data_IF_080976080784
#
_entry.id   IF_080976080784
#
_cell.length_a   1.000
_cell.length_b   1.000
_cell.length_c   1.000
_cell.angle_alpha   90.00
_cell.angle_beta   90.00
_cell.angle_gamma   90.00
#
_symmetry.space_group_name_H-M   'P 1'
#
loop_
_entity.id
_entity.type
_entity.pdbx_description
1 polymer ?
#
# COMPACT_ATOMS: atom_id res chain seq x y z
N UNK A 1 -34.61 -9.74 -46.88
CA UNK A 1 -34.75 -8.49 -47.03
C UNK A 1 -33.39 -7.45 -47.29
N UNK A 2 -33.54 -7.23 -48.54
CA UNK A 2 -32.17 -6.26 -48.90
C UNK A 2 -32.36 -4.55 -48.43
N UNK A 3 -31.35 -4.08 -48.81
CA UNK A 3 -30.78 -2.60 -48.67
C UNK A 3 -30.95 -1.86 -47.51
N UNK A 4 -29.25 -1.11 -46.64
CA UNK A 4 -28.40 -0.81 -47.48
C UNK A 4 -28.12 0.95 -48.15
N UNK A 5 -27.54 1.69 -47.28
CA UNK A 5 -27.34 2.94 -47.95
C UNK A 5 -26.72 3.82 -46.58
N UNK A 6 -25.75 3.66 -45.76
CA UNK A 6 -24.69 4.72 -46.27
C UNK A 6 -24.53 5.94 -46.10
N UNK A 7 -22.99 6.77 -45.89
CA UNK A 7 -22.68 8.29 -45.90
C UNK A 7 -22.45 9.06 -44.94
N UNK A 8 -21.32 9.25 -44.14
CA UNK A 8 -20.04 10.25 -44.57
C UNK A 8 -20.77 11.20 -45.15
N UNK A 9 -20.02 12.96 -44.55
CA UNK A 9 -18.82 13.21 -44.10
C UNK A 9 -18.47 14.51 -43.74
N UNK A 10 -17.74 15.16 -43.39
CA UNK A 10 -17.40 16.46 -43.10
C UNK A 10 -17.84 17.73 -42.71
N UNK A 11 -16.80 18.36 -41.44
CA UNK A 11 -16.21 19.31 -40.95
C UNK A 11 -16.63 20.63 -41.97
N UNK A 12 -16.71 21.94 -41.31
CA UNK A 12 -15.83 22.84 -40.94
C UNK A 12 -16.48 24.21 -39.81
N UNK A 13 -15.60 24.46 -40.09
CA UNK A 13 -15.13 26.26 -38.62
C UNK A 13 -15.96 26.77 -39.57
N UNK A 14 -16.44 27.90 -38.47
CA UNK A 14 -16.34 29.05 -38.71
C UNK A 14 -16.49 30.36 -37.61
N UNK A 15 -15.59 31.19 -36.97
CA UNK A 15 -15.44 31.96 -36.03
C UNK A 15 -16.07 33.31 -36.20
N UNK A 16 -16.62 34.13 -35.30
CA UNK A 16 -16.65 35.87 -35.37
C UNK A 16 -17.67 36.30 -35.92
N UNK A 17 -18.16 37.55 -34.57
CA UNK A 17 -18.43 38.31 -34.25
C UNK A 17 -19.15 39.25 -33.55
N UNK A 18 -18.35 40.26 -32.91
CA UNK A 18 -18.67 41.36 -32.18
C UNK A 18 -19.95 42.00 -32.10
N UNK A 19 -20.80 42.81 -31.10
CA UNK A 19 -21.58 43.56 -31.46
C UNK A 19 -21.90 44.07 -29.52
N UNK A 20 -21.15 45.36 -29.61
CA UNK A 20 -21.36 46.33 -28.56
C UNK A 20 -22.57 46.76 -28.83
N UNK A 21 -23.28 47.11 -27.56
CA UNK A 21 -23.65 48.19 -26.84
C UNK A 21 -24.56 48.57 -25.53
N UNK A 22 -24.01 48.46 -24.34
CA UNK A 22 -23.78 50.34 -23.36
C UNK A 22 -25.93 50.92 -23.72
N UNK A 23 -25.89 51.38 -22.40
CA UNK A 23 -25.36 52.05 -21.34
C UNK A 23 -26.60 52.45 -20.28
N UNK A 24 -26.32 52.57 -19.07
CA UNK A 24 -27.15 53.43 -17.94
C UNK A 24 -28.54 52.92 -17.59
N UNK A 25 -29.05 53.42 -16.74
CA UNK A 25 -29.12 53.73 -15.35
C UNK A 25 -29.87 53.85 -14.50
N UNK A 26 -30.00 53.17 -12.90
CA UNK A 26 -29.97 54.47 -11.96
C UNK A 26 -30.85 54.15 -11.25
N UNK A 27 -31.04 54.63 -9.43
CA UNK A 27 -31.87 53.68 -8.51
C UNK A 27 -33.18 54.20 -7.97
N UNK A 28 -33.91 53.79 -6.96
CA UNK A 28 -34.68 53.83 -5.88
C UNK A 28 -34.49 53.72 -5.22
N UNK A 29 -34.56 54.43 -3.83
CA UNK A 29 -34.48 53.68 -2.17
C UNK A 29 -36.27 54.03 -2.33
N UNK A 30 -36.54 53.17 -1.13
CA UNK A 30 -37.51 53.74 -0.26
C UNK A 30 -38.37 53.02 0.69
N UNK A 31 -37.77 52.88 1.89
CA UNK A 31 -38.94 52.50 3.17
C UNK A 31 -39.48 51.40 3.74
N UNK A 32 -38.77 50.86 4.91
CA UNK A 32 -39.29 50.42 6.06
C UNK A 32 -41.25 49.77 6.02
N UNK A 33 -41.04 48.37 6.70
CA UNK A 33 -42.15 48.13 7.55
C UNK A 33 -41.51 47.06 8.65
N UNK A 34 -41.64 47.61 9.83
CA UNK A 34 -41.51 46.77 10.78
C UNK A 34 -42.32 45.24 10.75
N UNK A 35 -41.74 44.20 11.10
CA UNK A 35 -42.76 42.90 11.85
C UNK A 35 -42.10 41.74 11.90
N UNK A 36 -42.40 41.15 13.32
CA UNK A 36 -42.64 39.33 13.60
C UNK A 36 -41.35 38.60 13.91
N UNK A 37 -40.32 38.71 14.47
CA UNK A 37 -39.41 37.73 14.83
C UNK A 37 -40.33 36.43 14.61
N UNK A 38 -39.94 35.05 13.98
CA UNK A 38 -40.24 33.66 13.75
C UNK A 38 -38.71 33.27 14.05
N UNK A 39 -38.38 32.44 15.10
CA UNK A 39 -37.08 32.00 15.23
C UNK A 39 -37.04 30.74 14.64
N UNK A 40 -36.79 30.84 13.08
CA UNK A 40 -35.97 29.76 12.41
C UNK A 40 -34.78 29.15 12.91
N UNK A 41 -35.20 27.99 13.57
CA UNK A 41 -33.86 26.92 13.76
C UNK A 41 -33.18 26.85 12.17
N UNK A 42 -32.30 27.57 12.01
CA UNK A 42 -31.20 27.56 10.75
C UNK A 42 -30.77 26.29 10.97
N UNK A 43 -30.83 25.38 10.19
CA UNK A 43 -30.08 24.31 10.26
C UNK A 43 -28.84 24.71 9.42
N UNK A 44 -28.04 24.81 10.22
CA UNK A 44 -26.75 25.01 9.56
C UNK A 44 -26.27 24.00 8.63
N UNK A 45 -25.91 24.02 7.32
CA UNK A 45 -25.52 22.98 6.74
C UNK A 45 -24.13 22.34 7.45
N UNK A 46 -24.47 21.17 7.87
CA UNK A 46 -23.35 20.47 8.75
C UNK A 46 -22.38 20.31 7.42
N UNK A 47 -21.11 20.94 7.59
CA UNK A 47 -19.93 20.49 6.87
C UNK A 47 -20.14 18.84 6.81
N UNK A 48 -20.34 18.55 5.60
CA UNK A 48 -19.74 17.01 5.63
C UNK A 48 -18.97 16.48 5.89
N UNK A 49 -18.53 15.52 7.05
CA UNK A 49 -17.40 15.37 7.67
C UNK A 49 -16.01 15.41 6.28
N UNK A 50 -14.98 16.29 6.93
CA UNK A 50 -13.91 16.00 5.70
C UNK A 50 -14.04 14.36 4.94
N UNK A 51 -13.98 14.42 3.85
CA UNK A 51 -14.14 12.78 3.29
C UNK A 51 -13.31 11.82 3.67
N UNK A 52 -14.33 10.51 4.44
CA UNK A 52 -13.68 9.47 4.59
C UNK A 52 -12.55 8.81 3.42
N UNK A 53 -12.25 9.35 2.64
CA UNK A 53 -11.56 9.14 1.41
C UNK A 53 -10.15 9.64 1.92
N UNK A 54 -9.23 9.21 2.74
CA UNK A 54 -7.79 9.04 3.13
C UNK A 54 -7.20 9.14 1.94
N UNK A 55 -6.43 10.30 1.25
CA UNK A 55 -5.42 9.91 -0.30
C UNK A 55 -4.11 8.68 0.59
N UNK A 56 -4.18 8.49 1.45
CA UNK A 56 -3.72 6.87 1.81
C UNK A 56 -3.75 6.36 2.63
N UNK A 57 -3.83 4.94 2.86
CA UNK A 57 -4.28 4.20 4.16
C UNK A 57 -2.60 4.19 4.73
N UNK A 58 -1.68 4.78 4.70
CA UNK A 58 -0.47 3.98 5.70
C UNK A 58 -0.90 4.24 6.97
N UNK A 59 -0.30 3.84 8.40
CA UNK A 59 -0.89 4.19 9.84
C UNK A 59 -0.27 5.30 9.76
N UNK A 60 1.11 6.35 9.84
CA UNK A 60 1.07 7.08 10.66
C UNK A 60 0.25 8.41 9.64
N UNK A 61 -0.06 8.47 7.97
CA UNK A 61 -1.15 9.02 7.84
C UNK A 61 -2.05 9.09 8.06
N UNK A 62 -2.82 7.94 8.58
CA UNK A 62 -4.15 7.55 9.38
C UNK A 62 -4.18 7.95 10.74
N UNK A 63 -3.03 7.99 11.03
CA UNK A 63 -2.89 8.23 12.93
C UNK A 63 -2.54 9.40 12.80
N UNK A 64 -2.08 10.40 11.86
CA UNK A 64 -1.74 12.04 12.23
C UNK A 64 -3.22 12.53 11.56
N UNK A 65 -4.35 11.77 10.88
CA UNK A 65 -5.61 12.35 10.21
C UNK A 65 -6.96 11.70 11.26
N UNK A 66 -6.46 10.85 11.42
CA UNK A 66 -7.74 10.24 12.38
C UNK A 66 -7.73 9.82 13.51
N UNK A 67 -6.20 10.02 14.32
CA UNK A 67 -6.14 9.37 15.63
C UNK A 67 -5.38 10.17 16.22
N UNK A 68 -4.41 11.02 15.98
CA UNK A 68 -3.57 12.05 17.05
C UNK A 68 -4.48 13.22 17.37
N UNK A 69 -5.31 13.52 16.49
CA UNK A 69 -6.04 15.06 17.35
C UNK A 69 -6.96 14.82 18.59
N UNK A 70 -7.68 13.83 18.29
CA UNK A 70 -8.49 13.03 19.42
C UNK A 70 -7.83 12.77 20.43
N UNK A 71 -6.87 12.05 20.66
CA UNK A 71 -5.90 11.58 21.73
C UNK A 71 -5.19 12.37 22.34
N UNK A 72 -4.60 13.57 21.36
CA UNK A 72 -4.04 14.82 22.33
C UNK A 72 -5.20 15.47 23.07
N UNK A 73 -5.86 15.57 22.49
CA UNK A 73 -6.96 16.34 22.60
C UNK A 73 -7.40 15.66 24.36
N UNK A 74 -8.44 14.62 24.42
CA UNK A 74 -8.68 13.70 25.79
C UNK A 74 -7.66 13.30 26.67
N UNK A 75 -6.54 12.98 25.89
CA UNK A 75 -5.21 12.17 26.69
C UNK A 75 -4.21 13.24 26.81
N UNK A 76 -3.77 14.13 26.25
CA UNK A 76 -2.68 14.72 26.48
C UNK A 76 -2.07 15.23 27.48
N UNK A 77 -3.54 15.81 28.20
CA UNK A 77 -2.44 16.29 29.42
C UNK A 77 -2.29 15.74 30.61
N UNK A 78 -2.10 14.36 30.56
CA UNK A 78 -2.09 13.51 31.58
C UNK A 78 -0.56 12.63 31.05
N UNK A 79 -0.80 12.40 29.55
CA UNK A 79 -0.26 11.19 29.00
C UNK A 79 1.44 12.37 27.64
N UNK A 80 1.22 13.47 27.76
CA UNK A 80 2.51 14.28 27.29
C UNK A 80 2.86 14.82 28.24
N UNK A 81 3.24 14.38 29.74
CA UNK A 81 4.18 13.97 30.66
C UNK A 81 4.78 12.41 31.78
N UNK A 82 5.30 12.20 32.21
CA UNK A 82 5.48 11.41 33.26
C UNK A 82 4.21 11.27 34.00
N UNK A 83 3.66 10.11 34.29
CA UNK A 83 2.67 9.88 35.44
C UNK A 83 3.30 8.80 36.09
N UNK A 84 3.51 8.79 37.27
CA UNK A 84 3.87 7.83 37.77
C UNK A 84 5.44 6.79 37.21
N UNK A 85 4.70 5.46 36.50
CA UNK A 85 5.52 4.26 36.44
C UNK A 85 4.54 4.38 34.81
N UNK A 86 4.10 5.17 34.16
CA UNK A 86 3.33 5.40 32.82
C UNK A 86 4.91 6.84 32.21
N UNK A 87 5.24 6.28 31.56
CA UNK A 87 6.19 7.31 30.36
C UNK A 87 5.26 8.09 29.74
N UNK A 88 5.75 9.17 28.94
CA UNK A 88 4.98 10.13 28.08
C UNK A 88 4.56 9.17 26.97
N UNK A 89 3.62 9.27 25.88
CA UNK A 89 3.56 8.72 24.56
C UNK A 89 2.77 9.81 23.69
N UNK A 90 2.36 10.76 24.40
CA UNK A 90 1.36 11.82 23.32
C UNK A 90 2.38 13.58 23.88
N UNK A 91 3.46 13.19 24.21
CA UNK A 91 4.50 13.85 23.87
C UNK A 91 4.77 15.19 22.36
N UNK A 92 4.49 16.42 22.02
CA UNK A 92 4.33 17.13 20.70
C UNK A 92 5.17 16.55 19.60
N UNK A 93 5.14 16.60 18.62
CA UNK A 93 5.65 16.01 17.52
C UNK A 93 6.56 14.58 17.77
N UNK A 94 6.14 13.69 18.84
CA UNK A 94 6.84 12.46 19.27
C UNK A 94 5.67 11.31 19.27
N UNK A 95 4.01 11.65 19.43
CA UNK A 95 2.97 10.91 19.34
C UNK A 95 3.52 9.81 18.42
N UNK A 96 3.34 9.88 17.16
CA UNK A 96 3.36 8.24 16.39
C UNK A 96 4.39 7.61 16.93
N UNK A 97 5.87 7.87 17.15
CA UNK A 97 6.55 7.22 17.25
C UNK A 97 6.86 6.36 18.95
N UNK A 98 5.89 7.51 19.96
CA UNK A 98 6.16 7.57 20.97
C UNK A 98 5.13 5.97 21.41
N UNK A 99 4.03 6.04 21.00
CA UNK A 99 3.33 5.21 20.89
C UNK A 99 3.77 3.44 20.61
N UNK A 100 4.17 4.02 18.93
CA UNK A 100 3.88 2.58 18.32
C UNK A 100 5.59 2.07 18.93
N UNK A 101 6.33 2.34 19.28
CA UNK A 101 7.32 1.58 20.33
C UNK A 101 7.16 1.90 21.71
N UNK A 102 6.29 2.49 22.40
CA UNK A 102 6.69 2.62 23.77
C UNK A 102 5.96 0.90 24.57
N UNK A 103 6.87 0.68 25.62
CA UNK A 103 7.33 -0.49 26.25
C UNK A 103 7.50 -1.61 24.84
N UNK A 104 8.57 -1.64 23.82
CA UNK A 104 8.67 -2.43 23.09
C UNK A 104 7.18 -2.92 22.09
N UNK A 105 6.78 -1.97 21.63
CA UNK A 105 5.06 -1.90 21.25
C UNK A 105 3.63 -2.64 22.07
N UNK A 106 3.91 -2.56 23.27
CA UNK A 106 2.59 -2.72 23.93
C UNK A 106 1.16 -2.15 23.66
N UNK A 107 1.36 -1.29 22.86
CA UNK A 107 -0.09 -0.94 22.32
C UNK A 107 -0.27 -1.13 20.84
N UNK A 108 0.60 -2.09 20.06
CA UNK A 108 0.51 -2.74 19.19
C UNK A 108 0.64 -4.13 18.96
N UNK A 109 -1.10 -4.70 19.48
CA UNK A 109 -1.33 -5.79 19.45
C UNK A 109 -1.96 -6.46 18.22
N UNK A 110 -2.28 -8.10 17.95
CA UNK A 110 -3.02 -8.59 17.02
C UNK A 110 -3.89 -9.90 17.99
N UNK A 111 -5.22 -9.63 17.81
CA UNK A 111 -6.25 -8.93 17.32
C UNK A 111 -5.67 -7.09 18.07
N UNK A 112 -6.27 -6.07 16.98
CA UNK A 112 -6.36 -4.91 18.11
C UNK A 112 -7.07 -4.48 18.84
N UNK A 113 -8.34 -4.88 19.09
CA UNK A 113 -9.49 -4.79 19.38
C UNK A 113 -8.70 -4.93 21.23
N UNK A 114 -7.04 -5.86 21.25
CA UNK A 114 -6.65 -6.27 22.61
C UNK A 114 -5.89 -5.23 22.88
N UNK A 115 -5.69 -4.03 22.55
CA UNK A 115 -4.64 -2.99 22.68
C UNK A 115 -5.30 -2.11 23.63
N UNK A 116 -4.11 -1.68 24.71
CA UNK A 116 -4.65 -0.90 25.75
C UNK A 116 -5.12 0.34 25.39
N UNK A 117 -4.77 0.74 24.38
CA UNK A 117 -5.58 2.46 23.70
C UNK A 117 -6.85 2.04 23.31
N UNK A 118 -7.59 0.72 22.96
CA UNK A 118 -8.63 0.71 22.63
C UNK A 118 -9.14 -0.24 24.38
N UNK A 119 -8.26 -0.56 24.89
CA UNK A 119 -9.16 -1.34 26.16
C UNK A 119 -9.30 -0.59 27.26
N UNK A 120 -10.45 0.16 28.07
CA UNK A 120 -10.35 1.24 29.33
C UNK A 120 -9.64 0.11 30.67
N UNK A 121 -8.38 0.37 30.89
CA UNK A 121 -7.94 0.15 32.51
C UNK A 121 -7.90 1.19 33.42
N UNK A 122 -8.05 0.28 34.03
CA UNK A 122 -8.00 1.51 35.87
C UNK A 122 -7.27 2.83 35.21
N UNK A 123 -7.81 3.18 34.85
CA UNK A 123 -7.36 4.95 35.07
C UNK A 123 -8.25 6.04 35.10
N UNK A 124 -8.11 7.09 35.41
CA UNK A 124 -9.28 8.19 35.60
C UNK A 124 -9.86 8.76 34.19
N UNK A 125 -8.87 8.59 33.18
CA UNK A 125 -8.76 9.50 32.28
C UNK A 125 -10.36 8.94 31.64
N UNK A 126 -11.15 9.57 30.62
CA UNK A 126 -12.44 9.18 29.88
C UNK A 126 -12.03 7.62 28.91
N UNK A 127 -12.69 7.25 29.10
CA UNK A 127 -12.57 6.40 27.80
C UNK A 127 -13.08 7.17 26.53
N UNK A 128 -12.41 6.24 25.29
CA UNK A 128 -12.61 7.01 23.66
C UNK A 128 -13.84 6.39 23.55
N UNK A 129 -14.67 7.34 22.64
CA UNK A 129 -15.92 7.37 22.18
C UNK A 129 -16.07 6.94 21.22
N UNK A 130 -16.99 5.98 20.64
CA UNK A 130 -17.26 5.18 20.04
C UNK A 130 -15.91 5.35 18.39
N UNK A 131 -16.76 6.53 17.89
CA UNK A 131 -15.99 7.03 16.68
C UNK A 131 -14.58 6.98 16.81
N UNK A 132 -13.67 7.46 17.77
CA UNK A 132 -12.27 7.23 18.32
C UNK A 132 -11.66 6.11 18.52
N UNK A 133 -12.60 5.35 19.46
CA UNK A 133 -12.26 3.60 18.90
C UNK A 133 -12.12 3.19 17.90
N UNK A 134 -13.17 3.25 16.48
CA UNK A 134 -13.42 3.18 15.25
C UNK A 134 -11.89 3.02 14.89
N UNK A 135 -11.77 4.92 15.00
CA UNK A 135 -10.46 5.38 14.47
C UNK A 135 -9.34 4.61 14.75
N UNK A 136 -9.00 4.67 15.98
CA UNK A 136 -7.78 4.17 16.83
C UNK A 136 -7.62 2.82 16.07
N UNK A 137 -9.00 1.56 16.49
CA UNK A 137 -8.72 0.16 16.17
C UNK A 137 -8.47 0.50 14.35
N UNK A 138 -9.45 1.25 13.43
CA UNK A 138 -8.73 1.04 12.35
C UNK A 138 -7.17 1.55 11.47
N UNK A 139 -6.27 2.52 12.83
CA UNK A 139 -5.29 2.46 12.21
C UNK A 139 -3.91 1.39 12.92
N UNK A 140 -4.46 0.88 13.84
CA UNK A 140 -4.15 -0.17 14.89
C UNK A 140 -3.84 -1.19 13.60
N UNK A 141 -4.84 -1.82 13.22
CA UNK A 141 -4.99 -2.63 12.28
C UNK A 141 -4.26 -2.79 10.88
N UNK A 142 -4.14 -1.22 10.60
CA UNK A 142 -2.99 -0.73 9.59
C UNK A 142 -1.73 -1.10 10.49
N UNK A 143 -1.41 -0.81 11.42
CA UNK A 143 -0.30 -1.16 11.89
C UNK A 143 0.15 -2.76 11.88
N UNK A 144 -0.54 -3.13 12.18
CA UNK A 144 -0.40 -4.82 12.38
C UNK A 144 -0.24 -5.36 10.94
N UNK A 145 -1.13 -4.79 9.55
CA UNK A 145 -1.17 -5.20 8.41
C UNK A 145 0.50 -4.87 8.10
N UNK A 146 1.20 -3.42 8.12
CA UNK A 146 1.77 -3.32 7.23
C UNK A 146 3.23 -3.12 8.00
N UNK A 147 2.90 -3.14 9.41
CA UNK A 147 4.68 -2.81 10.23
C UNK A 147 5.76 -3.98 10.06
N UNK A 148 6.92 -4.24 9.96
CA UNK A 148 7.65 -5.52 9.84
C UNK A 148 7.86 -5.52 11.36
N UNK A 149 7.76 -7.19 11.43
CA UNK A 149 8.79 -7.38 12.98
C UNK A 149 7.83 -8.03 13.89
N UNK A 150 6.66 -7.38 13.76
CA UNK A 150 5.01 -8.16 14.16
C UNK A 150 5.11 -9.78 14.22
N UNK A 151 4.70 -10.32 15.07
CA UNK A 151 4.22 -11.41 15.04
C UNK A 151 2.58 -11.45 14.44
N UNK A 152 3.09 -11.55 12.86
CA UNK A 152 2.13 -11.21 11.95
C UNK A 152 1.50 -12.93 11.45
N UNK A 153 1.44 -13.90 12.01
CA UNK A 153 1.49 -15.18 12.06
C UNK A 153 1.03 -15.22 10.43
N UNK A 154 1.22 -15.12 9.23
CA UNK A 154 0.98 -15.12 8.02
C UNK A 154 0.47 -13.76 7.33
N UNK A 155 0.43 -12.21 7.30
CA UNK A 155 -0.22 -11.01 7.18
C UNK A 155 1.00 -10.83 6.31
N UNK A 156 1.18 -10.84 4.91
CA UNK A 156 1.74 -10.22 3.86
C UNK A 156 1.66 -8.60 3.85
N UNK A 157 2.65 -7.52 2.81
CA UNK A 157 2.91 -6.26 3.03
C UNK A 157 1.32 -6.09 1.66
N UNK A 158 0.65 -5.06 2.07
CA UNK A 158 -0.70 -4.28 1.52
C UNK A 158 0.33 -4.36 0.19
N UNK A 159 -0.99 -4.04 -1.21
CA UNK A 159 -0.42 -3.31 -2.06
C UNK A 159 -1.88 -2.21 -3.02
N UNK A 160 -1.72 -1.50 -3.60
CA UNK A 160 -3.15 -0.64 -3.75
C UNK A 160 -3.63 -1.58 -4.41
N UNK A 161 -5.20 -1.52 -4.69
CA UNK A 161 -6.79 -2.07 -4.91
C UNK A 161 -6.72 -1.15 -6.14
N UNK A 162 -5.76 -1.71 -6.99
CA UNK A 162 -6.18 -1.30 -8.26
C UNK A 162 -5.26 -2.14 -9.69
N UNK A 163 -5.71 -1.71 -10.77
CA UNK A 163 -5.25 -2.28 -11.99
C UNK A 163 -3.63 -2.76 -12.56
N UNK A 164 -3.30 -3.80 -12.12
CA UNK A 164 -1.67 -4.52 -12.88
C UNK A 164 -1.24 -5.49 -12.10
N UNK A 165 -0.13 -5.50 -12.10
CA UNK A 165 0.91 -6.89 -11.92
C UNK A 165 1.82 -6.45 -10.17
N UNK A 166 1.88 -7.35 -9.30
CA UNK A 166 2.21 -7.12 -8.23
C UNK A 166 3.31 -8.37 -7.60
N UNK A 167 3.87 -7.86 -6.99
CA UNK A 167 4.91 -8.91 -6.20
C UNK A 167 4.66 -8.40 -4.39
N UNK A 168 4.89 -9.56 -3.91
CA UNK A 168 4.63 -9.24 -2.23
C UNK A 168 5.75 -9.64 -2.35
N UNK A 169 6.80 -9.22 -1.11
CA UNK A 169 7.90 -10.28 -0.72
C UNK A 169 7.74 -10.38 0.47
N UNK A 170 8.52 -11.54 0.80
CA UNK A 170 8.41 -12.57 2.30
C UNK A 170 9.76 -12.40 2.92
N UNK A 171 10.65 -11.40 2.48
CA UNK A 171 11.80 -10.64 2.80
C UNK A 171 11.90 -10.69 4.25
N UNK A 172 10.87 -10.14 5.19
CA UNK A 172 10.55 -9.47 6.56
C UNK A 172 9.42 -10.16 7.25
N UNK A 173 8.73 -11.62 6.41
CA UNK A 173 7.50 -11.73 6.84
C UNK A 173 8.21 -13.10 7.66
N UNK A 174 8.34 -13.17 8.94
CA UNK A 174 7.86 -14.19 9.41
C UNK A 174 7.03 -15.38 9.46
N UNK A 175 7.50 -16.49 9.28
CA UNK A 175 8.58 -16.95 9.72
C UNK A 175 9.85 -17.32 8.48
N UNK A 176 8.96 -17.04 7.52
CA UNK A 176 9.72 -16.74 5.87
C UNK A 176 11.21 -16.63 6.08
N UNK A 177 10.97 -15.51 6.16
CA UNK A 177 12.25 -14.26 6.28
C UNK A 177 13.49 -14.41 4.88
N UNK A 178 12.44 -14.71 3.52
CA UNK A 178 13.72 -14.92 2.74
C UNK A 178 13.47 -13.96 1.37
N UNK A 179 14.50 -12.88 1.30
CA UNK A 179 13.76 -11.91 0.07
C UNK A 179 13.66 -12.55 -1.50
N UNK A 180 14.44 -14.01 -1.90
CA UNK A 180 13.63 -14.60 -3.36
C UNK A 180 12.64 -15.32 -3.08
N UNK A 181 11.88 -15.13 -2.02
CA UNK A 181 10.70 -15.87 -2.01
C UNK A 181 9.18 -14.34 -2.33
N UNK A 182 8.42 -14.82 -2.82
CA UNK A 182 7.21 -13.92 -3.66
C UNK A 182 6.12 -14.89 -3.64
N UNK A 183 5.17 -13.88 -3.43
CA UNK A 183 3.49 -14.28 -3.75
C UNK A 183 3.41 -12.92 -5.08
N UNK A 184 3.29 -13.08 -6.46
CA UNK A 184 2.49 -13.17 -7.59
C UNK A 184 1.54 -13.21 -7.83
N UNK A 185 0.43 -11.77 -8.57
CA UNK A 185 -0.49 -11.86 -9.42
C UNK A 185 -0.74 -10.66 -9.78
N UNK A 186 -1.75 -10.83 -10.77
CA UNK A 186 -2.13 -9.61 -11.86
C UNK A 186 -3.82 -9.58 -11.10
N UNK A 187 -3.88 -8.20 -10.70
CA UNK A 187 -4.82 -7.64 -10.35
C UNK A 187 -5.74 -6.76 -11.56
N UNK A 188 -7.77 -6.98 -11.80
CA UNK A 188 -8.11 -6.59 -12.54
C UNK A 188 -9.49 -6.16 -12.15
N UNK A 189 -9.86 -5.06 -11.88
CA UNK A 189 -11.31 -4.77 -12.04
C UNK A 189 -12.43 -4.66 -13.32
N UNK A 190 -13.14 -5.82 -12.91
CA UNK A 190 -14.52 -5.77 -13.72
C UNK A 190 -15.85 -5.04 -13.60
N UNK A 191 -15.77 -4.78 -12.96
CA UNK A 191 -17.27 -3.99 -12.99
C UNK A 191 -17.69 -3.96 -10.95
N UNK A 192 -18.18 -2.46 -10.87
CA UNK A 192 -18.81 -2.14 -9.61
C UNK A 192 -17.95 -2.88 -8.04
N UNK A 193 -16.19 -2.55 -8.40
CA UNK A 193 -15.19 -2.60 -7.25
C UNK A 193 -15.14 -4.13 -6.83
N UNK A 194 -15.76 -5.43 -8.01
CA UNK A 194 -15.66 -6.49 -8.64
C UNK A 194 -13.82 -6.94 -8.96
N UNK A 195 -12.84 -7.19 -8.02
CA UNK A 195 -11.85 -7.42 -9.05
C UNK A 195 -11.49 -8.77 -9.04
N UNK A 196 -10.83 -9.03 -10.35
CA UNK A 196 -9.93 -10.22 -10.35
C UNK A 196 -8.80 -10.32 -10.06
N UNK A 197 -8.55 -11.78 -9.23
CA UNK A 197 -6.96 -11.85 -9.06
C UNK A 197 -6.49 -12.97 -10.12
N UNK A 198 -5.70 -13.12 -10.72
CA UNK A 198 -5.31 -13.95 -11.93
C UNK A 198 -3.73 -14.06 -11.62
N UNK A 199 -2.98 -15.75 -11.87
CA UNK A 199 -1.79 -16.02 -12.25
C UNK A 199 -1.19 -15.76 -10.87
N UNK A 200 -2.34 -16.07 -9.97
CA UNK A 200 -1.71 -16.34 -8.84
C UNK A 200 -0.66 -17.25 -8.37
N UNK A 201 0.87 -16.44 -8.10
CA UNK A 201 1.65 -17.81 -7.53
C UNK A 201 2.73 -17.72 -6.23
N UNK A 202 2.99 -18.41 -5.64
CA UNK A 202 3.88 -18.40 -4.66
C UNK A 202 5.63 -18.83 -5.55
N UNK A 203 6.44 -18.32 -5.39
CA UNK A 203 7.63 -18.61 -5.27
C UNK A 203 8.69 -19.15 -4.17
N UNK A 204 9.46 -19.90 -4.23
CA UNK A 204 10.25 -19.97 -2.86
C UNK A 204 11.43 -20.03 -3.53
N UNK A 205 12.21 -19.25 -2.02
CA UNK A 205 13.62 -18.67 -2.17
C UNK A 205 14.70 -20.47 -2.58
N UNK A 206 15.98 -20.22 -2.54
CA UNK A 206 16.75 -21.32 -3.25
C UNK A 206 17.19 -21.90 -2.32
N UNK A 207 17.00 -21.93 -0.95
CA UNK A 207 17.18 -22.78 0.33
C UNK A 207 16.41 -23.22 0.92
N UNK A 208 14.97 -22.55 1.04
CA UNK A 208 13.89 -23.45 1.96
C UNK A 208 12.79 -23.05 0.88
N UNK A 209 11.89 -24.34 1.19
CA UNK A 209 10.70 -24.67 1.32
C UNK A 209 9.66 -23.46 1.32
N UNK A 210 8.73 -23.19 1.20
CA UNK A 210 7.31 -22.61 1.95
C UNK A 210 6.06 -23.47 1.99
N UNK A 211 5.19 -23.60 3.00
CA UNK A 211 3.97 -24.26 3.37
C UNK A 211 3.40 -23.28 3.65
N UNK A 212 1.83 -22.95 3.00
CA UNK A 212 0.69 -22.07 2.88
C UNK A 212 -0.35 -22.47 3.35
N UNK A 213 -1.01 -22.35 4.41
CA UNK A 213 -2.56 -23.32 4.18
C UNK A 213 -3.52 -22.18 4.10
N UNK A 214 -4.49 -21.93 3.85
CA UNK A 214 -6.18 -21.03 3.73
C UNK A 214 -5.31 -19.69 3.18
N UNK A 215 -4.21 -19.28 2.31
CA UNK A 215 -4.40 -17.83 2.24
C UNK A 215 -5.79 -17.18 2.04
N UNK A 216 -6.20 -15.84 2.74
CA UNK A 216 -7.39 -15.27 2.66
C UNK A 216 -6.84 -13.66 2.18
N UNK A 217 -7.50 -13.38 1.31
CA UNK A 217 -7.53 -11.43 0.91
C UNK A 217 -8.16 -11.01 1.84
N UNK A 218 -7.44 -9.74 1.96
CA UNK A 218 -8.28 -8.73 3.11
C UNK A 218 -7.44 -7.55 2.40
N UNK A 219 -8.64 -6.49 2.89
CA UNK A 219 -8.52 -5.11 2.83
C UNK A 219 -8.38 -4.21 3.48
N UNK A 220 -7.37 -3.15 3.51
CA UNK A 220 -7.11 -1.98 4.25
C UNK A 220 -7.62 -0.84 3.61
N UNK A 221 -8.47 -0.43 4.71
CA UNK A 221 -9.32 0.67 4.26
C UNK A 221 -8.90 1.68 5.45
N UNK A 222 -9.53 2.93 5.70
CA UNK A 222 -9.46 3.82 6.09
C UNK A 222 -10.24 3.58 7.43
N UNK A 223 -11.64 2.94 7.00
CA UNK A 223 -12.36 2.09 8.30
C UNK A 223 -11.75 0.60 8.99
N UNK A 224 -10.57 0.78 8.38
CA UNK A 224 -9.55 -0.68 9.31
C UNK A 224 -9.80 -1.42 8.43
N UNK A 225 -9.59 -3.12 8.54
CA UNK A 225 -9.31 -4.23 7.69
C UNK A 225 -10.52 -5.07 7.56
N UNK A 226 -10.70 -5.85 6.41
CA UNK A 226 -11.94 -6.65 6.41
C UNK A 226 -11.41 -7.56 5.42
N UNK A 227 -11.75 -9.18 5.84
CA UNK A 227 -11.35 -9.79 4.97
C UNK A 227 -12.15 -10.23 3.64
N UNK A 228 -11.49 -10.80 2.40
CA UNK A 228 -12.51 -11.16 1.67
C UNK A 228 -13.63 -12.33 2.05
N UNK A 229 -14.93 -11.88 2.15
CA UNK A 229 -16.06 -12.89 2.25
C UNK A 229 -16.13 -14.14 1.53
N UNK A 230 -15.68 -13.93 0.68
CA UNK A 230 -15.95 -15.27 -0.89
C UNK A 230 -14.85 -16.51 -0.45
N UNK A 231 -14.15 -16.30 0.34
CA UNK A 231 -12.96 -17.01 0.93
C UNK A 231 -12.31 -18.15 0.18
N UNK A 232 -11.84 -17.99 -1.18
CA UNK A 232 -12.41 -18.77 -2.30
C UNK A 232 -10.69 -20.04 -2.45
N UNK A 233 -10.14 -19.67 -1.42
CA UNK A 233 -9.19 -20.15 -0.66
C UNK A 233 -8.85 -21.17 0.47
N UNK A 234 -9.91 -20.89 0.80
CA UNK A 234 -9.66 -21.92 2.01
C UNK A 234 -9.72 -23.16 2.28
N UNK A 235 -9.63 -24.27 1.02
CA UNK A 235 -9.28 -25.48 1.03
C UNK A 235 -7.81 -25.57 0.60
N UNK A 236 -6.86 -24.74 0.17
CA UNK A 236 -5.83 -24.60 -0.18
C UNK A 236 -4.83 -24.93 1.12
N UNK A 237 -4.23 -25.90 0.76
CA UNK A 237 -3.08 -26.49 1.55
C UNK A 237 -1.58 -26.94 0.36
N UNK A 238 -0.76 -26.09 0.41
CA UNK A 238 0.27 -26.14 -0.58
C UNK A 238 1.71 -26.06 -0.05
N UNK A 239 2.65 -27.11 -0.40
CA UNK A 239 3.80 -26.74 -0.34
C UNK A 239 4.62 -26.38 -1.71
N UNK A 240 5.28 -25.56 -1.67
CA UNK A 240 6.30 -25.49 -2.52
C UNK A 240 8.05 -25.71 -1.99
N UNK A 241 8.66 -26.82 -2.78
CA UNK A 241 9.54 -27.08 -2.53
C UNK A 241 10.62 -25.75 -2.77
N UNK A 242 12.17 -25.60 -2.65
CA UNK A 242 13.12 -24.68 -2.47
C UNK A 242 13.42 -24.83 -4.20
N UNK A 243 13.82 -23.52 -4.35
CA UNK A 243 13.38 -22.75 -6.13
C UNK A 243 12.64 -22.88 -7.07
N UNK A 244 11.30 -23.50 -6.59
CA UNK A 244 10.69 -23.77 -7.28
C UNK A 244 9.02 -22.89 -7.18
N UNK A 245 8.66 -22.48 -8.02
CA UNK A 245 7.23 -21.85 -8.19
C UNK A 245 6.34 -22.74 -8.74
N UNK A 246 4.55 -22.53 -7.82
CA UNK A 246 3.67 -22.87 -7.67
C UNK A 246 2.39 -22.15 -8.00
N UNK A 247 1.25 -22.71 -8.59
CA UNK A 247 0.10 -21.67 -8.56
C UNK A 247 -0.71 -22.11 -7.30
N UNK A 248 -1.05 -20.81 -6.82
CA UNK A 248 -1.90 -21.23 -5.85
C UNK A 248 -3.43 -21.61 -6.08
N UNK A 249 -3.71 -22.64 -5.36
CA UNK A 249 -5.71 -23.19 -5.51
C UNK A 249 -5.49 -23.07 -7.27
N UNK A 250 -6.61 -22.64 -7.73
CA UNK A 250 -6.87 -22.07 -8.99
C UNK A 250 -5.85 -21.68 -9.85
N UNK A 251 -5.16 -20.55 -9.31
CA UNK A 251 -4.19 -19.14 -9.72
C UNK A 251 -5.13 -17.99 -9.93
N UNK A 252 -6.58 -17.84 -9.30
CA UNK A 252 -7.81 -17.43 -9.68
C UNK A 252 -8.44 -16.89 -8.54
N UNK A 253 -8.64 -15.71 -8.19
CA UNK A 253 -9.86 -15.54 -6.57
C UNK A 253 -10.30 -13.90 -7.72
N UNK A 254 -11.88 -14.22 -7.37
CA UNK A 254 -12.78 -12.68 -7.55
C UNK A 254 -12.63 -12.44 -6.23
N UNK A 255 -12.32 -10.94 -5.60
CA UNK A 255 -12.69 -10.55 -4.50
C UNK A 255 -14.28 -10.12 -4.88
N UNK A 256 -14.75 -10.54 -3.84
CA UNK A 256 -16.24 -9.33 -4.01
C UNK A 256 -16.38 -8.38 -2.73
N UNK A 257 -17.20 -7.58 -2.84
CA UNK A 257 -17.27 -6.21 -1.68
C UNK A 257 -15.99 -5.56 -1.45
N UNK A 258 -14.99 -4.99 -2.14
CA UNK A 258 -14.08 -4.43 -2.19
C UNK A 258 -14.29 -2.90 -1.82
N UNK A 259 -13.51 -2.40 -0.76
CA UNK A 259 -14.53 -1.11 -0.09
C UNK A 259 -14.57 -0.27 -1.05
N UNK A 260 -15.54 0.80 -0.85
CA UNK A 260 -15.50 1.86 -2.29
C UNK A 260 -14.19 3.04 -1.81
N UNK A 261 -13.96 3.42 -1.11
CA UNK A 261 -12.38 4.50 -0.71
C UNK A 261 -11.40 4.03 -1.87
N UNK A 262 -11.35 4.32 -2.82
CA UNK A 262 -10.12 3.99 -3.76
C UNK A 262 -8.62 4.02 -3.72
N UNK A 263 -8.07 4.78 -2.55
CA UNK A 263 -6.88 4.46 -1.60
C UNK A 263 -6.56 3.04 -0.92
N UNK A 264 -7.90 2.35 -0.95
CA UNK A 264 -7.96 1.01 -0.42
C UNK A 264 -6.92 0.14 -0.50
N UNK A 265 -6.41 -0.92 0.19
CA UNK A 265 -5.21 -1.81 0.03
C UNK A 265 -6.00 -3.35 -0.15
N UNK A 266 -4.93 -4.01 -0.60
CA UNK A 266 -4.81 -5.56 -0.44
C UNK A 266 -4.19 -6.44 -0.11
N UNK A 267 -4.09 -7.27 0.96
CA UNK A 267 -3.30 -7.99 1.10
C UNK A 267 -3.63 -9.54 1.46
N UNK A 268 -2.50 -10.40 1.86
CA UNK A 268 -3.45 -11.69 1.95
C UNK A 268 -2.75 -12.25 3.36
N UNK A 269 -3.41 -13.20 4.05
CA UNK A 269 -3.18 -13.46 5.19
C UNK A 269 -3.43 -15.15 5.40
N UNK A 270 -2.85 -15.59 6.15
CA UNK A 270 -2.56 -17.22 6.06
C UNK A 270 -2.87 -18.19 7.34
N UNK A 271 -3.69 -18.98 7.53
CA UNK A 271 -3.99 -19.91 8.81
C UNK A 271 -2.77 -20.54 8.88
N UNK A 272 -1.92 -20.81 8.10
CA UNK A 272 -0.24 -21.53 8.66
C UNK A 272 0.60 -20.97 7.39
N UNK A 273 1.50 -20.10 7.78
CA UNK A 273 3.11 -20.21 6.78
C UNK A 273 4.08 -20.73 7.53
N UNK A 274 4.76 -21.66 7.12
CA UNK A 274 6.15 -21.94 7.70
C UNK A 274 7.07 -22.70 6.80
N UNK A 275 8.59 -22.73 6.85
CA UNK A 275 9.54 -22.96 6.18
C UNK A 275 9.27 -24.85 6.50
N UNK A 276 9.94 -24.98 5.11
CA UNK A 276 9.51 -26.93 4.75
C UNK A 276 10.97 -26.78 4.39
N UNK A 277 11.81 -27.72 5.35
CA UNK A 277 12.99 -28.56 5.16
C UNK A 277 13.99 -27.21 4.49
N UNK A 278 14.18 -26.69 5.45
CA UNK A 278 15.08 -25.64 5.42
C UNK A 278 16.38 -26.74 5.48
N UNK A 279 17.26 -26.09 4.19
CA UNK A 279 18.59 -26.60 4.26
C UNK A 279 19.49 -25.66 4.56
N UNK A 280 19.69 -25.97 6.30
CA UNK A 280 20.30 -25.14 7.01
C UNK A 280 21.12 -23.73 6.76
N UNK A 281 20.63 -22.64 7.34
CA UNK A 281 21.51 -21.35 6.53
C UNK A 281 22.25 -21.14 5.80
N UNK A 282 22.57 -21.59 4.63
CA UNK A 282 23.31 -21.70 3.49
C UNK A 282 23.31 -19.73 3.37
N UNK A 283 23.98 -19.33 3.31
CA UNK A 283 24.30 -18.12 3.04
C UNK A 283 24.39 -17.61 1.34
N UNK A 284 22.83 -17.34 0.94
CA UNK A 284 22.92 -16.75 -0.03
C UNK A 284 23.41 -15.58 -0.79
N UNK A 285 24.23 -15.63 -1.62
CA UNK A 285 25.09 -14.36 -2.14
C UNK A 285 24.48 -14.14 -3.30
N UNK A 286 24.48 -12.67 -3.38
CA UNK A 286 24.24 -12.17 -5.24
C UNK A 286 25.54 -12.74 -5.83
N UNK A 287 25.41 -13.56 -6.94
CA UNK A 287 26.41 -14.49 -8.04
C UNK A 287 27.19 -13.50 -8.30
N UNK A 288 26.20 -12.40 -9.25
CA UNK A 288 26.68 -11.44 -10.31
C UNK A 288 26.70 -10.40 -9.67
N UNK A 289 27.28 -10.12 -8.52
CA UNK A 289 27.50 -8.30 -7.81
C UNK A 289 28.20 -7.70 -8.85
N UNK A 290 29.08 -7.22 -9.35
CA UNK A 290 29.93 -7.10 -10.54
C UNK A 290 29.21 -6.60 -11.81
N UNK A 291 28.22 -7.38 -11.71
CA UNK A 291 27.10 -6.77 -13.05
C UNK A 291 25.57 -5.72 -11.91
N UNK A 292 25.48 -6.67 -10.50
CA UNK A 292 24.59 -5.32 -10.26
C UNK A 292 25.43 -4.32 -9.83
N UNK A 293 26.45 -3.94 -9.01
CA UNK A 293 27.50 -2.67 -9.17
C UNK A 293 28.30 -2.79 -9.91
N UNK A 294 28.31 -1.47 -10.68
CA UNK A 294 27.42 -0.34 -10.38
C UNK A 294 26.11 -0.72 -11.29
N UNK A 295 25.96 -1.20 -11.84
CA UNK A 295 24.70 -0.84 -13.74
C UNK A 295 23.66 -1.17 -13.16
N UNK A 296 22.85 -2.16 -12.36
CA UNK A 296 21.21 -2.00 -11.46
C UNK A 296 21.51 -0.66 -10.54
N UNK A 297 22.31 -0.67 -9.71
CA UNK A 297 22.49 -0.29 -8.48
C UNK A 297 22.44 1.27 -8.57
N UNK A 298 22.85 2.11 -9.86
CA UNK A 298 22.86 3.30 -9.94
C UNK A 298 21.46 3.72 -10.68
N UNK A 299 20.78 3.26 -11.50
CA UNK A 299 19.94 3.41 -12.24
C UNK A 299 18.53 3.28 -10.66
N UNK A 300 18.78 2.55 -10.04
CA UNK A 300 17.94 2.78 -8.65
C UNK A 300 17.95 3.28 -7.85
N UNK A 301 19.10 4.49 -7.60
CA UNK A 301 20.08 5.48 -7.05
C UNK A 301 18.70 6.87 -7.05
N UNK A 302 18.01 7.10 -8.20
CA UNK A 302 17.20 8.55 -7.96
C UNK A 302 15.70 7.99 -7.72
N UNK A 303 15.23 6.79 -8.19
CA UNK A 303 14.44 6.11 -7.18
C UNK A 303 13.94 6.23 -5.63
N UNK A 304 15.30 5.32 -5.09
CA UNK A 304 15.33 5.56 -3.33
C UNK A 304 15.23 7.40 -3.16
N UNK A 305 16.07 8.03 -3.83
CA UNK A 305 16.11 9.35 -3.58
C UNK A 305 15.05 10.21 -3.35
N UNK A 306 13.63 9.39 -4.34
CA UNK A 306 12.75 10.82 -4.82
C UNK A 306 11.73 9.93 -4.01
N UNK A 307 11.66 8.47 -3.78
CA UNK A 307 10.57 8.01 -2.97
C UNK A 307 10.68 6.93 -1.94
N UNK A 308 11.76 5.75 -2.66
CA UNK A 308 11.80 4.44 -2.30
C UNK A 308 12.84 4.44 -0.84
N UNK A 309 13.65 5.84 0.06
CA UNK A 309 14.21 5.49 1.10
C UNK A 309 13.18 6.03 1.88
N UNK A 310 13.53 5.57 3.37
CA UNK A 310 12.79 5.94 4.43
C UNK A 310 12.51 7.25 4.41
N UNK A 311 10.84 7.91 4.49
CA UNK A 311 10.69 9.64 4.91
C UNK A 311 10.64 10.62 3.60
N UNK A 312 10.39 9.60 2.34
CA UNK A 312 10.24 10.47 1.43
C UNK A 312 8.69 9.35 0.61
N UNK A 313 8.54 8.53 0.32
CA UNK A 313 7.15 8.24 0.52
C UNK A 313 6.83 6.75 0.59
N UNK A 314 6.18 6.78 2.22
CA UNK A 314 6.30 5.57 3.04
C UNK A 314 5.53 4.09 2.30
N UNK A 315 4.27 4.61 1.36
CA UNK A 315 3.78 3.59 0.83
C UNK A 315 4.99 2.58 -0.59
N UNK A 316 6.01 3.50 -0.54
CA UNK A 316 6.82 3.13 -2.25
C UNK A 316 7.77 2.70 -1.13
N UNK A 317 8.36 3.07 -0.08
CA UNK A 317 9.30 2.27 0.73
C UNK A 317 9.12 1.14 0.96
N UNK A 318 7.40 1.20 1.61
CA UNK A 318 6.94 -0.71 2.14
C UNK A 318 7.02 -1.38 0.85
N UNK A 319 6.59 -0.66 -0.33
CA UNK A 319 6.48 -1.59 -1.23
C UNK A 319 8.17 -2.31 -1.73
N UNK A 320 8.55 -1.63 -1.39
CA UNK A 320 10.56 -1.79 -1.94
C UNK A 320 11.57 -0.78 -1.13
N UNK A 321 12.05 -1.16 -0.20
CA UNK A 321 13.00 -0.36 0.01
C UNK A 321 14.01 -0.31 -0.92
N UNK A 322 14.97 0.93 -0.96
CA UNK A 322 15.76 1.08 -1.93
C UNK A 322 17.00 1.96 -1.62
N UNK A 323 16.95 2.45 -0.03
CA UNK A 323 17.92 3.00 0.54
C UNK A 323 19.74 2.38 0.77
N UNK A 324 19.72 1.40 0.31
CA UNK A 324 20.81 0.51 0.04
C UNK A 324 21.20 0.67 -0.41
N UNK A 325 20.57 1.23 -2.19
CA UNK A 325 21.09 1.55 -3.47
C UNK A 325 22.52 3.22 -3.13
N UNK A 326 22.55 3.52 -2.10
CA UNK A 326 23.10 4.83 -1.60
C UNK A 326 24.14 4.58 -0.68
N UNK A 327 24.35 3.06 -0.44
CA UNK A 327 25.00 2.51 0.24
C UNK A 327 27.00 3.00 -0.05
N UNK A 328 27.74 3.00 0.95
CA UNK A 328 29.41 2.30 -0.10
C UNK A 328 28.97 1.13 0.70
N UNK A 329 28.95 0.77 1.84
CA UNK A 329 28.88 -1.01 2.07
C UNK A 329 28.78 -2.08 1.57
N UNK A 330 29.79 -3.04 1.20
CA UNK A 330 29.37 -3.94 0.32
C UNK A 330 28.15 -5.16 0.60
N UNK A 331 28.39 -4.79 2.58
CA UNK A 331 27.70 -6.18 2.88
C UNK A 331 25.83 -5.44 2.68
N UNK A 332 25.97 -4.31 2.87
CA UNK A 332 24.53 -3.82 2.62
C UNK A 332 24.21 -4.23 1.04
N UNK A 333 24.86 -3.14 0.53
CA UNK A 333 24.78 -3.59 -1.16
C UNK A 333 24.58 -5.19 -1.37
N UNK A 334 25.28 -6.04 -0.77
CA UNK A 334 25.18 -7.58 -1.22
C UNK A 334 23.54 -7.66 -1.07
N UNK A 335 22.85 -7.87 0.46
CA UNK A 335 21.74 -7.73 0.53
C UNK A 335 20.87 -7.13 0.05
N UNK A 336 21.13 -5.47 -0.88
CA UNK A 336 20.30 -5.10 -1.37
C UNK A 336 20.28 -6.03 -2.59
N UNK A 337 21.21 -6.55 -3.96
CA UNK A 337 21.05 -7.34 -4.62
C UNK A 337 20.05 -8.29 -4.91
N UNK A 338 20.12 -9.13 -3.47
CA UNK A 338 19.38 -10.47 -2.78
C UNK A 338 18.10 -9.89 -2.96
N UNK A 339 17.57 -8.85 -2.48
CA UNK A 339 16.40 -7.63 -2.61
C UNK A 339 15.70 -7.80 -3.44
N UNK A 340 16.60 -6.98 -4.61
CA UNK A 340 16.33 -6.53 -5.62
C UNK A 340 16.10 -7.90 -6.57
N UNK A 341 16.89 -8.80 -6.58
CA UNK A 341 16.88 -10.40 -7.12
C UNK A 341 15.24 -10.78 -7.10
N UNK A 342 14.91 -10.68 -5.78
CA UNK A 342 13.02 -11.55 -5.84
C UNK A 342 11.99 -10.26 -6.49
N UNK A 343 12.66 -9.38 -7.01
CA UNK A 343 11.81 -8.78 -7.53
C UNK A 343 12.23 -8.81 -9.28
N UNK A 344 12.90 -10.00 -9.66
CA UNK A 344 13.27 -10.74 -10.88
C UNK A 344 12.72 -12.07 -11.78
N UNK A 345 12.20 -12.20 -12.19
CA UNK A 345 11.55 -13.08 -13.41
C UNK A 345 12.73 -13.66 -13.75
N UNK A 346 13.44 -14.31 -12.94
CA UNK A 346 14.65 -15.04 -13.41
C UNK A 346 14.54 -16.05 -15.09
N UNK A 347 13.50 -16.98 -15.34
CA UNK A 347 13.26 -17.45 -16.47
C UNK A 347 13.03 -15.76 -17.56
N UNK A 348 12.32 -15.00 -17.32
CA UNK A 348 12.71 -14.28 -18.58
C UNK A 348 12.60 -12.80 -17.94
N UNK A 349 14.03 -12.40 -17.50
CA UNK A 349 14.73 -11.29 -17.28
C UNK A 349 13.53 -10.00 -17.49
N UNK A 350 13.70 -9.84 -18.88
CA UNK A 350 12.96 -8.71 -19.16
C UNK A 350 11.53 -8.36 -19.31
N UNK A 351 10.69 -9.66 -18.77
CA UNK A 351 9.17 -9.41 -17.88
C UNK A 351 9.47 -9.14 -16.62
N UNK A 352 10.39 -9.25 -15.87
CA UNK A 352 10.68 -8.84 -14.48
C UNK A 352 10.06 -7.28 -14.21
N UNK A 353 8.87 -7.16 -12.46
CA UNK A 353 8.20 -6.52 -11.98
C UNK A 353 9.08 -4.90 -12.26
N UNK A 354 10.35 -5.36 -11.82
CA UNK A 354 11.35 -4.19 -11.39
C UNK A 354 11.20 -3.28 -13.02
N UNK A 355 11.05 -4.02 -14.21
CA UNK A 355 11.21 -3.40 -15.37
C UNK A 355 10.25 -3.28 -15.66
N UNK A 356 8.84 -3.45 -15.30
CA UNK A 356 7.13 -3.35 -15.88
C UNK A 356 6.91 -2.32 -15.30
N UNK A 357 7.13 -1.97 -14.01
CA UNK A 357 6.62 -1.09 -12.95
C UNK A 357 7.21 0.52 -13.70
N UNK A 358 8.14 0.60 -14.16
CA UNK A 358 8.19 2.26 -14.73
C UNK A 358 8.17 2.02 -15.99
N UNK A 359 7.95 0.72 -16.64
CA UNK A 359 7.67 0.67 -18.32
C UNK A 359 6.29 1.29 -18.47
N UNK A 360 5.79 2.57 -19.56
CA UNK A 360 4.65 2.66 -19.72
C UNK A 360 3.81 2.08 -19.95
N UNK A 361 2.59 1.97 -19.51
CA UNK A 361 1.33 0.94 -20.05
C UNK A 361 1.19 0.34 -21.19
N UNK A 362 1.45 1.08 -22.21
CA UNK A 362 0.92 1.70 -23.68
C UNK A 362 2.41 0.94 -24.64
N UNK A 363 3.64 1.00 -23.92
CA UNK A 363 4.59 -0.23 -24.15
C UNK A 363 5.12 -1.40 -23.41
N UNK A 364 4.14 -2.00 -22.81
CA UNK A 364 4.06 -3.36 -22.52
C UNK A 364 3.98 -3.50 -20.70
N UNK A 365 4.17 -2.45 -19.95
CA UNK A 365 4.17 -1.91 -18.56
C UNK A 365 3.12 -2.40 -17.93
N UNK A 366 2.75 -2.11 -16.33
CA UNK A 366 1.98 -1.87 -15.13
C UNK A 366 1.34 -0.94 -15.15
N UNK A 367 -0.28 -0.82 -14.99
CA UNK A 367 -0.48 0.42 -14.80
C UNK A 367 -0.23 0.84 -13.65
N UNK A 368 0.09 -0.17 -12.25
CA UNK A 368 -0.13 0.00 -10.98
C UNK A 368 0.84 1.07 -10.39
N UNK A 369 1.93 1.32 -11.01
CA UNK A 369 3.21 2.37 -10.43
C UNK A 369 2.95 3.42 -10.73
N UNK A 370 3.10 5.08 -10.25
CA UNK A 370 2.37 6.11 -10.33
C UNK A 370 3.77 6.68 -10.95
N UNK A 371 5.02 6.46 -10.95
CA UNK A 371 6.35 7.15 -11.96
C UNK A 371 6.54 6.02 -13.13
N UNK A 372 6.39 6.61 -14.58
CA UNK A 372 6.86 6.01 -15.80
C UNK A 372 8.19 6.36 -16.33
N UNK A 373 9.00 5.60 -16.51
CA UNK A 373 9.95 6.61 -17.56
C UNK A 373 9.94 6.73 -19.17
N UNK A 374 9.95 8.19 -18.99
CA UNK A 374 10.12 8.60 -20.23
C UNK A 374 10.60 8.36 -21.06
N UNK A 375 11.83 8.41 -20.56
CA UNK A 375 13.11 8.30 -21.94
C UNK A 375 13.45 7.03 -22.17
N UNK A 376 12.94 6.68 -23.27
CA UNK A 376 13.15 5.28 -24.14
C UNK A 376 14.67 4.88 -24.13
N UNK A 377 15.71 5.36 -23.88
CA UNK A 377 16.98 5.32 -24.05
C UNK A 377 17.46 4.75 -22.30
N UNK A 378 17.08 5.68 -21.31
CA UNK A 378 17.18 5.49 -20.50
C UNK A 378 16.04 3.92 -19.47
N UNK A 379 15.05 3.90 -20.22
CA UNK A 379 14.64 2.18 -19.93
C UNK A 379 15.18 1.50 -20.54
N UNK A 380 15.93 1.42 -22.01
CA UNK A 380 16.61 0.42 -22.83
C UNK A 380 17.70 -0.25 -21.76
N UNK A 381 18.58 1.22 -21.36
CA UNK A 381 19.64 1.29 -20.35
C UNK A 381 19.11 0.07 -19.19
N UNK A 382 18.28 0.57 -18.75
CA UNK A 382 18.05 -0.37 -17.06
C UNK A 382 17.51 -1.94 -17.90
N UNK A 383 16.73 -2.29 -18.69
CA UNK A 383 16.21 -3.34 -18.69
C UNK A 383 17.64 -4.30 -19.07
N UNK A 384 18.45 -3.63 -19.81
CA UNK A 384 19.54 -4.36 -20.37
C UNK A 384 20.41 -4.62 -19.26
N UNK A 385 20.64 -3.92 -18.87
CA UNK A 385 21.25 -4.08 -17.25
C UNK A 385 20.87 -4.97 -16.33
N UNK A 386 19.48 -4.80 -16.01
CA UNK A 386 18.85 -6.04 -15.45
C UNK A 386 18.96 -7.30 -16.07
N UNK A 387 18.98 -8.03 -17.40
CA UNK A 387 19.14 -9.02 -18.09
C UNK A 387 20.13 -9.27 -18.01
N UNK A 388 21.42 -8.75 -18.37
CA UNK A 388 22.65 -9.09 -18.00
C UNK A 388 23.13 -9.80 -16.92
N UNK A 389 22.56 -9.17 -15.85
CA UNK A 389 23.12 -9.37 -14.12
C UNK A 389 21.83 -10.28 -14.16
N UNK A 390 20.77 -10.78 -14.40
CA UNK A 390 20.36 -11.83 -13.81
C UNK A 390 19.92 -13.36 -14.46
N UNK A 391 21.10 -12.92 -15.71
CA UNK A 391 21.61 -14.40 -16.72
C UNK A 391 22.89 -14.65 -15.74
N UNK A 392 23.71 -13.79 -15.22
CA UNK A 392 24.61 -14.03 -14.14
C UNK A 392 24.29 -14.62 -13.01
N UNK A 393 23.05 -14.62 -12.67
CA UNK A 393 22.41 -15.34 -11.18
C UNK A 393 22.08 -16.54 -11.58
N UNK A 394 21.54 -16.73 -12.93
CA UNK A 394 21.48 -18.50 -12.97
C UNK A 394 22.92 -19.02 -12.88
#
# INVERSE_FOLDING_TARGET
>A
MRFVSTNTEHAARCASRRGLRRVATGPKAGLWALGLGAALVGCTPGLAPESEDLDDVHPQTMFDRLVKKDLVKDCGACHAIAQGSVMPFLTAGQEYGAITSYKGGAFLTDPAIQSLLLQKGQHAGPPLSPVQADAVKAWLEAEAATRPGMNKSGLMPTVPLQDGEYNMSFETIAPVLDPLANLTFTLKEETNRIFRVSQLKLTAGSGTGIRLKHPRFYFLSAKGTSLDPADTLTSVDLTVAAGKTATVGGGTVLLTQAPENRHARIGVAFELLERVNPMGMMEIKCKAFAQFNPAVKNELQPCAQSCHAPGRNNTANGAFNMEASLSSDEKTLQQFCLNTLGRVDRAAPRNSILIKQITPAAQGGTPNHPYKQGDANALTRFANAVDAWAKGEK
#
